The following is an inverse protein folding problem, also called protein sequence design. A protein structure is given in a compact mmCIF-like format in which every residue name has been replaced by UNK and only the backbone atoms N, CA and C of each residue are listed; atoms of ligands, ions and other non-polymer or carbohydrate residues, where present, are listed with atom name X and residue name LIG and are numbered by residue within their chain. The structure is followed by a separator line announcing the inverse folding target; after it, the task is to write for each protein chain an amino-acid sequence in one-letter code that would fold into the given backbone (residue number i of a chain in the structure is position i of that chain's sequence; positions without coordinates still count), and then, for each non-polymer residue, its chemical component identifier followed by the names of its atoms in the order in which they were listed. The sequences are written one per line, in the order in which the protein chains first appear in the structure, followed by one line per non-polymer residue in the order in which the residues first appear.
data_IF_307678335490
#
_entry.id   IF_307678335490
#
_cell.length_a   1.000
_cell.length_b   1.000
_cell.length_c   1.000
_cell.angle_alpha   90.00
_cell.angle_beta   90.00
_cell.angle_gamma   90.00
#
_symmetry.space_group_name_H-M   'P 1'
#
loop_
_entity.id
_entity.type
_entity.pdbx_description
1 polymer ?
#
# COMPACT_ATOMS: atom_id res chain seq x y z
N UNK A 1 13.35 17.39 6.11
CA UNK A 1 11.94 16.99 6.29
C UNK A 1 11.53 15.58 5.22
N UNK A 2 11.51 14.73 5.51
CA UNK A 2 10.96 13.01 4.64
C UNK A 2 9.74 13.33 3.58
N UNK A 3 9.84 12.68 2.84
CA UNK A 3 8.68 13.12 1.92
C UNK A 3 8.14 12.21 1.20
N UNK A 4 7.09 11.60 1.91
CA UNK A 4 5.94 10.33 1.87
C UNK A 4 4.88 10.48 0.63
N UNK A 5 4.61 9.30 -0.32
CA UNK A 5 3.63 9.80 -1.25
C UNK A 5 2.73 8.28 -0.69
N UNK A 6 1.59 8.48 -0.74
CA UNK A 6 0.61 7.03 -0.55
C UNK A 6 -0.49 7.28 -0.96
N UNK A 7 -0.69 6.06 -2.07
CA UNK A 7 -1.63 5.82 -2.98
C UNK A 7 -3.22 5.32 -1.94
N UNK A 8 -4.61 6.52 -2.66
CA UNK A 8 -5.55 6.03 -1.91
C UNK A 8 -5.77 6.39 -0.67
N UNK A 9 -5.22 7.45 -0.06
CA UNK A 9 -5.25 7.80 0.94
C UNK A 9 -6.19 8.81 1.74
N UNK A 10 -7.23 8.94 1.17
CA UNK A 10 -8.22 10.03 1.54
C UNK A 10 -9.11 9.35 2.10
N UNK A 11 -9.30 8.39 2.78
CA UNK A 11 -9.82 7.34 3.82
C UNK A 11 -8.67 6.02 4.18
N UNK A 12 -9.87 5.25 5.06
CA UNK A 12 -9.66 3.82 5.68
C UNK A 12 -7.76 3.84 5.88
N UNK A 13 -7.05 3.11 5.79
CA UNK A 13 -6.06 2.81 6.12
C UNK A 13 -4.44 3.62 5.64
N UNK A 14 -5.08 3.93 4.25
CA UNK A 14 -4.32 5.14 3.46
C UNK A 14 -4.10 6.53 4.49
N UNK A 15 -5.66 6.77 4.87
CA UNK A 15 -5.88 7.96 6.18
C UNK A 15 -4.77 8.43 7.28
N UNK A 16 -5.19 6.69 7.78
CA UNK A 16 -4.48 6.58 9.34
C UNK A 16 -3.08 6.36 9.11
N UNK A 17 -2.80 5.65 7.77
CA UNK A 17 -0.91 5.61 8.01
C UNK A 17 -0.51 7.15 7.48
N UNK A 18 -1.12 8.51 6.72
CA UNK A 18 -0.47 9.62 6.57
C UNK A 18 -0.39 10.42 8.33
N UNK A 19 -1.54 10.10 8.76
CA UNK A 19 -1.79 10.71 10.36
C UNK A 19 -0.21 10.37 10.83
N UNK A 20 -0.18 8.71 10.42
CA UNK A 20 1.38 8.12 11.95
C UNK A 20 2.64 8.61 11.11
N UNK A 21 2.46 9.35 9.98
CA UNK A 21 3.94 9.63 9.36
C UNK A 21 4.18 11.22 9.56
N UNK A 22 2.79 11.93 9.82
CA UNK A 22 2.25 13.22 9.71
C UNK A 22 3.16 13.36 11.47
N UNK A 23 2.77 12.54 12.35
CA UNK A 23 3.15 12.74 13.66
C UNK A 23 4.58 12.27 13.79
N UNK A 24 5.21 11.67 12.95
CA UNK A 24 6.65 11.59 12.95
C UNK A 24 7.53 12.57 11.96
N UNK A 25 6.63 13.93 11.56
CA UNK A 25 7.67 14.62 10.52
C UNK A 25 7.55 14.77 9.32
N UNK A 26 6.55 13.94 8.69
CA UNK A 26 7.24 13.41 7.38
C UNK A 26 5.96 14.69 6.50
N UNK A 27 6.93 15.12 5.89
CA UNK A 27 5.85 15.93 4.36
C UNK A 27 4.55 14.56 3.70
N UNK A 28 3.50 14.54 3.73
CA UNK A 28 2.68 13.53 3.47
C UNK A 28 1.80 14.07 1.94
N UNK A 29 2.36 12.99 0.37
CA UNK A 29 0.93 13.59 -0.25
C UNK A 29 0.30 12.56 -0.03
N UNK A 30 -1.09 13.19 0.04
CA UNK A 30 -2.13 12.24 -0.43
C UNK A 30 -2.94 11.92 -1.68
N UNK A 31 -2.07 10.69 -1.88
CA UNK A 31 -2.67 10.15 -3.10
C UNK A 31 -4.36 10.01 -3.63
N UNK A 32 -5.26 10.74 -4.16
CA UNK A 32 -6.67 10.01 -4.45
C UNK A 32 -7.12 10.28 -5.80
N UNK A 33 -8.06 9.06 -6.37
CA UNK A 33 -8.41 9.50 -7.49
C UNK A 33 -9.29 10.33 -7.91
N UNK A 34 -9.92 10.73 -6.72
CA UNK A 34 -10.71 12.19 -6.81
C UNK A 34 -10.41 12.79 -5.46
N UNK A 35 -9.58 14.03 -6.64
CA UNK A 35 -8.97 15.29 -5.97
C UNK A 35 -9.96 15.71 -5.01
N UNK A 36 -11.36 16.01 -5.19
CA UNK A 36 -12.25 16.74 -3.71
C UNK A 36 -12.47 15.79 -2.84
N UNK A 37 -12.39 14.47 -2.58
CA UNK A 37 -11.95 13.26 -1.49
C UNK A 37 -10.66 13.93 -1.06
N UNK A 38 -9.17 14.01 -1.57
CA UNK A 38 -8.01 14.07 -1.30
C UNK A 38 -8.04 15.38 -0.51
N UNK A 39 -8.71 16.46 -1.09
CA UNK A 39 -8.91 17.61 -0.35
C UNK A 39 -9.45 17.83 1.00
N UNK A 40 -10.55 17.14 1.18
CA UNK A 40 -11.48 16.72 2.48
C UNK A 40 -10.37 16.26 3.37
N UNK A 41 -10.15 15.11 2.77
CA UNK A 41 -8.85 14.49 3.64
C UNK A 41 -8.16 15.40 4.21
N UNK A 42 -7.17 15.73 3.41
CA UNK A 42 -6.47 17.61 3.98
C UNK A 42 -6.90 17.97 5.15
N UNK A 43 -7.98 18.35 4.68
CA UNK A 43 -8.68 19.67 5.27
C UNK A 43 -8.74 18.91 6.47
N UNK A 44 -9.81 17.57 6.92
CA UNK A 44 -9.43 17.02 8.30
C UNK A 44 -8.23 16.63 9.00
N UNK A 45 -6.65 16.81 8.11
CA UNK A 45 -5.84 16.92 8.60
C UNK A 45 -4.98 18.18 9.38
N UNK A 46 -5.60 19.30 8.20
CA UNK A 46 -5.52 20.59 8.83
C UNK A 46 -5.88 20.64 10.35
N UNK A 47 -7.05 20.35 10.15
CA UNK A 47 -8.22 20.39 11.67
C UNK A 47 -7.38 19.88 12.76
N UNK A 48 -6.79 18.76 12.15
CA UNK A 48 -6.18 18.11 13.51
C UNK A 48 -4.83 18.83 13.78
N UNK A 49 -4.31 19.85 13.29
CA UNK A 49 -3.44 20.41 13.23
C UNK A 49 -2.04 19.78 12.46
N UNK A 50 -1.96 19.18 11.56
CA UNK A 50 -1.06 18.90 10.48
C UNK A 50 -0.94 19.72 9.15
N UNK A 51 0.44 20.96 9.17
CA UNK A 51 0.14 21.77 8.21
C UNK A 51 1.40 20.79 6.76
N UNK A 52 1.98 19.74 7.58
CA UNK A 52 3.11 18.87 6.17
C UNK A 52 2.42 18.07 5.44
N UNK A 53 0.87 18.52 4.46
CA UNK A 53 -0.03 17.73 3.80
C UNK A 53 -0.67 18.29 2.91
N UNK A 54 -0.58 17.41 1.55
CA UNK A 54 -1.17 18.10 0.45
C UNK A 54 -1.94 16.67 -0.09
N UNK A 55 -3.26 17.03 -1.05
CA UNK A 55 -4.02 16.39 -1.98
C UNK A 55 -3.06 16.49 -3.29
N UNK A 56 -2.66 14.85 -4.15
CA UNK A 56 -2.62 14.90 -5.26
C UNK A 56 -3.44 14.06 -5.99
N UNK A 57 -3.79 14.36 -7.07
CA UNK A 57 -4.93 13.26 -7.80
C UNK A 57 -4.11 12.10 -8.12
N UNK A 58 -4.68 11.08 -8.16
CA UNK A 58 -4.05 10.22 -8.06
C UNK A 58 -4.73 8.91 -8.48
N UNK A 59 -4.79 8.40 -9.70
CA UNK A 59 -5.72 7.17 -10.54
C UNK A 59 -4.53 6.46 -10.68
N UNK A 60 -4.67 5.34 -9.82
CA UNK A 60 -3.36 3.99 -10.25
C UNK A 60 -3.56 3.63 -11.67
N UNK A 61 -4.88 3.38 -12.14
CA UNK A 61 -5.61 2.64 -13.64
C UNK A 61 -5.03 3.52 -14.54
N UNK A 62 -4.47 4.81 -14.42
CA UNK A 62 -4.53 5.17 -15.53
C UNK A 62 -3.21 6.02 -15.81
N UNK A 63 -2.39 5.49 -16.60
CA UNK A 63 -0.81 5.98 -16.96
C UNK A 63 -0.72 7.75 -17.31
N UNK A 64 -1.81 8.32 -17.41
CA UNK A 64 -1.67 10.52 -17.53
C UNK A 64 -1.78 10.34 -16.06
N UNK A 65 -2.86 10.27 -15.50
CA UNK A 65 -2.78 10.50 -13.88
C UNK A 65 -1.69 10.43 -13.24
N UNK A 66 -1.38 9.18 -13.37
CA UNK A 66 0.07 9.02 -13.07
C UNK A 66 1.09 9.83 -12.92
N UNK A 67 1.75 10.17 -14.44
CA UNK A 67 2.61 11.05 -14.70
C UNK A 67 2.61 12.15 -14.48
N UNK A 68 0.95 13.11 -14.53
CA UNK A 68 0.66 14.20 -13.86
C UNK A 68 1.14 14.51 -12.68
N UNK A 69 0.42 13.34 -11.59
CA UNK A 69 0.99 13.24 -10.14
C UNK A 69 2.65 13.74 -10.07
N UNK A 70 3.00 12.43 -10.57
CA UNK A 70 4.96 12.51 -10.64
C UNK A 70 5.12 14.18 -11.05
N UNK A 71 4.63 14.59 -12.18
CA UNK A 71 5.12 16.27 -12.37
C UNK A 71 5.20 17.29 -11.22
N UNK A 72 3.04 17.30 -10.36
CA UNK A 72 3.20 18.06 -9.70
C UNK A 72 3.95 17.15 -8.47
N UNK A 73 4.37 16.58 -7.79
CA UNK A 73 5.36 16.43 -6.79
C UNK A 73 6.23 16.95 -6.89
N UNK A 74 6.78 16.36 -8.37
CA UNK A 74 8.64 17.17 -8.90
C UNK A 74 8.98 18.34 -8.75
N UNK A 75 8.02 19.32 -9.37
CA UNK A 75 7.28 20.80 -9.17
C UNK A 75 7.69 21.31 -7.97
N UNK A 76 8.36 20.74 -6.59
CA UNK A 76 7.88 20.76 -5.05
C UNK A 76 9.10 20.42 -4.93
N UNK A 77 9.15 19.35 -4.56
CA UNK A 77 10.49 18.12 -4.46
C UNK A 77 10.95 17.22 -5.71
N UNK A 78 12.12 17.97 -5.64
CA UNK A 78 13.21 16.45 -5.74
C UNK A 78 13.18 15.40 -5.82
N UNK A 79 12.79 14.93 -4.66
CA UNK A 79 13.24 13.58 -3.64
C UNK A 79 11.78 13.16 -3.10
N UNK A 80 11.53 11.73 -3.57
CA UNK A 80 10.40 11.37 -2.88
C UNK A 80 11.44 10.58 -1.68
N UNK A 81 11.36 10.02 -0.18
CA UNK A 81 11.80 9.48 0.77
C UNK A 81 11.05 8.03 0.63
N UNK A 82 9.28 8.01 0.86
CA UNK A 82 8.95 7.07 0.65
C UNK A 82 7.20 7.04 -0.57
N UNK A 83 7.56 5.65 -1.16
CA UNK A 83 6.44 5.49 -1.75
C UNK A 83 5.63 4.17 -0.91
N UNK A 84 4.18 4.63 -0.62
CA UNK A 84 3.30 3.56 0.00
C UNK A 84 2.16 3.59 -0.98
N UNK A 85 1.63 2.06 -1.63
CA UNK A 85 1.10 1.47 -2.92
C UNK A 85 -0.08 0.90 -2.04
N UNK A 86 -0.68 1.85 -1.28
CA UNK A 86 -1.84 1.59 -0.77
C UNK A 86 -3.34 1.33 -1.34
N UNK A 87 -3.18 1.85 -2.50
CA UNK A 87 -4.29 1.91 -3.48
C UNK A 87 -4.58 0.29 -3.91
N UNK A 88 -5.92 -0.18 -3.67
CA UNK A 88 -6.40 -1.46 -3.94
C UNK A 88 -8.32 -1.65 -3.83
N UNK A 89 -8.48 -2.34 -4.65
CA UNK A 89 -9.85 -2.69 -4.67
C UNK A 89 -10.06 -4.53 -4.32
N UNK A 90 -11.54 -4.91 -3.79
CA UNK A 90 -11.43 -6.56 -3.47
C UNK A 90 -12.46 -6.52 -5.33
N UNK A 91 -12.83 -6.29 -5.84
CA UNK A 91 -13.29 -6.72 -7.46
C UNK A 91 -14.62 -6.65 -6.95
N UNK A 92 -15.38 -6.77 -5.79
CA UNK A 92 -17.07 -7.61 -5.62
C UNK A 92 -17.19 -8.75 -5.17
N UNK A 93 -18.56 -9.26 -5.68
CA UNK A 93 -19.14 -10.61 -5.49
C UNK A 93 -19.01 -10.80 -7.43
N UNK A 94 -19.14 -12.12 -7.53
CA UNK A 94 -18.65 -13.59 -7.20
C UNK A 94 -16.98 -13.34 -6.94
N UNK A 95 -16.67 -14.09 -5.85
CA UNK A 95 -15.43 -14.90 -5.92
C UNK A 95 -14.71 -15.84 -5.99
N UNK A 96 -15.40 -17.12 -6.28
CA UNK A 96 -15.56 -17.70 -6.10
C UNK A 96 -14.70 -18.67 -7.50
N UNK A 97 -13.91 -19.31 -7.40
CA UNK A 97 -13.16 -20.05 -8.78
C UNK A 97 -13.75 -20.32 -10.08
N UNK A 98 -14.78 -20.90 -9.46
CA UNK A 98 -15.52 -21.32 -10.95
C UNK A 98 -16.63 -19.93 -11.26
N UNK A 99 -17.04 -19.27 -10.61
CA UNK A 99 -18.05 -18.04 -10.92
C UNK A 99 -17.74 -16.49 -11.13
N UNK A 100 -16.28 -16.36 -10.48
CA UNK A 100 -15.74 -15.51 -10.75
C UNK A 100 -15.26 -14.83 -11.88
N UNK A 101 -16.04 -13.72 -12.92
CA UNK A 101 -15.35 -13.70 -13.95
C UNK A 101 -14.20 -13.04 -14.58
N UNK A 102 -13.84 -13.52 -15.54
CA UNK A 102 -12.42 -12.92 -16.24
C UNK A 102 -12.14 -11.29 -16.08
N UNK A 103 -13.34 -10.37 -15.95
CA UNK A 103 -13.12 -9.19 -16.44
C UNK A 103 -12.82 -8.55 -14.88
N UNK A 104 -13.82 -9.55 -13.58
CA UNK A 104 -12.99 -9.18 -12.34
C UNK A 104 -12.13 -9.29 -12.11
N UNK A 105 -11.48 -10.51 -12.68
CA UNK A 105 -9.38 -10.68 -12.40
C UNK A 105 -8.82 -9.49 -13.17
N UNK A 106 -9.51 -9.13 -14.19
CA UNK A 106 -9.12 -8.06 -15.11
C UNK A 106 -8.66 -6.83 -14.21
N UNK A 107 -9.89 -6.04 -13.52
CA UNK A 107 -10.18 -4.71 -13.24
C UNK A 107 -9.42 -4.81 -11.54
N UNK A 108 -8.99 -6.05 -10.81
CA UNK A 108 -8.58 -6.05 -9.69
C UNK A 108 -7.08 -5.95 -10.08
N UNK A 109 -6.21 -7.13 -10.95
CA UNK A 109 -5.20 -6.80 -11.33
C UNK A 109 -4.67 -5.90 -11.73
N UNK A 110 -5.64 -4.65 -12.59
CA UNK A 110 -4.93 -3.54 -13.05
C UNK A 110 -4.81 -2.33 -12.15
N UNK A 111 -5.81 -2.74 -10.71
CA UNK A 111 -5.75 -1.92 -9.84
C UNK A 111 -4.42 -2.11 -8.66
N UNK A 112 -4.48 -3.20 -8.64
CA UNK A 112 -3.77 -3.94 -7.12
C UNK A 112 -2.28 -4.30 -7.49
N UNK A 113 -2.31 -4.71 -9.42
CA UNK A 113 -0.78 -5.01 -9.39
C UNK A 113 -0.25 -4.00 -10.32
N UNK A 114 -1.57 -4.03 -11.45
CA UNK A 114 -0.90 -2.98 -12.63
C UNK A 114 -0.67 -1.36 -11.81
N UNK A 115 -1.29 -0.90 -11.37
CA UNK A 115 -1.04 0.16 -10.49
C UNK A 115 -0.18 0.19 -9.48
N UNK A 116 0.11 -0.66 -8.83
CA UNK A 116 1.54 -0.89 -8.07
C UNK A 116 2.75 -0.23 -9.01
N UNK A 117 3.01 -1.00 -10.21
CA UNK A 117 3.69 -1.69 -10.90
C UNK A 117 4.21 0.30 -11.81
N UNK A 118 2.69 0.80 -12.24
CA UNK A 118 2.92 2.36 -13.31
C UNK A 118 3.66 3.08 -11.93
N UNK A 119 3.26 3.07 -10.69
CA UNK A 119 3.05 4.51 -10.32
C UNK A 119 4.56 3.82 -9.55
N UNK A 120 5.42 2.77 -9.05
CA UNK A 120 6.28 2.38 -8.76
C UNK A 120 7.24 3.18 -9.42
N UNK A 121 6.96 2.83 -10.82
CA UNK A 121 7.88 3.34 -12.16
C UNK A 121 7.69 4.60 -12.69
N UNK A 122 6.61 5.26 -12.21
CA UNK A 122 6.70 6.25 -12.46
C UNK A 122 7.38 7.26 -11.86
N UNK A 123 7.80 6.71 -10.15
CA UNK A 123 8.01 7.83 -8.87
C UNK A 123 9.59 7.37 -8.29
N UNK A 124 9.91 6.61 -9.30
CA UNK A 124 11.63 5.71 -9.17
C UNK A 124 12.74 6.24 -9.06
N UNK A 125 12.75 7.04 -10.07
CA UNK A 125 13.95 7.98 -10.38
C UNK A 125 13.85 9.54 -9.08
N UNK A 126 12.37 9.70 -8.51
CA UNK A 126 12.54 10.78 -7.35
C UNK A 126 12.86 9.89 -5.98
N UNK A 127 13.20 8.86 -5.70
CA UNK A 127 12.88 7.71 -5.29
C UNK A 127 14.89 7.62 -4.87
N UNK A 128 15.28 7.00 -6.06
CA UNK A 128 16.75 7.13 -6.02
C UNK A 128 17.31 8.08 -5.76
N UNK A 129 17.09 9.40 -5.67
CA UNK A 129 17.57 10.43 -4.78
C UNK A 129 17.44 10.71 -3.34
N UNK A 130 17.11 9.35 -2.61
CA UNK A 130 16.65 9.38 -0.97
C UNK A 130 18.07 9.12 -0.97
N UNK A 131 18.67 9.37 0.28
CA UNK A 131 19.31 8.49 1.09
C UNK A 131 19.11 7.24 2.06
N UNK A 132 17.55 7.68 2.31
CA UNK A 132 17.14 6.33 2.57
C UNK A 132 15.45 5.59 2.08
N UNK A 133 15.59 4.93 0.99
CA UNK A 133 14.47 5.18 0.38
C UNK A 133 13.48 3.78 0.34
N UNK A 134 12.21 4.22 1.24
CA UNK A 134 11.16 2.86 1.20
C UNK A 134 10.21 2.57 0.38
N UNK A 135 9.98 1.71 -0.14
CA UNK A 135 8.76 1.09 -0.48
C UNK A 135 8.07 0.28 0.00
N UNK A 136 6.96 0.80 0.22
CA UNK A 136 5.50 -0.33 0.98
C UNK A 136 4.49 -0.87 0.62
N UNK A 137 4.35 -1.89 -0.22
CA UNK A 137 3.00 -2.40 -0.90
C UNK A 137 2.08 -3.07 -0.15
N UNK A 138 1.15 -2.51 0.24
CA UNK A 138 0.06 -3.07 0.79
C UNK A 138 -0.58 -4.21 0.44
N UNK A 139 -0.24 -5.63 1.22
CA UNK A 139 -0.94 -6.22 0.96
C UNK A 139 -1.54 -7.27 1.64
N UNK A 140 -1.78 -8.59 1.37
CA UNK A 140 -2.79 -9.13 2.25
C UNK A 140 -2.32 -10.76 2.75
N UNK A 141 -2.25 -10.85 4.08
CA UNK A 141 -2.10 -12.14 4.40
C UNK A 141 -2.84 -13.08 3.66
N UNK A 142 -4.38 -12.83 3.59
CA UNK A 142 -4.95 -13.76 2.59
C UNK A 142 -4.45 -14.03 1.12
N UNK A 143 -3.45 -13.60 0.56
CA UNK A 143 -2.83 -13.88 -0.54
C UNK A 143 -1.26 -15.40 -0.71
N UNK A 144 -1.42 -15.52 0.71
CA UNK A 144 -0.18 -16.73 1.45
C UNK A 144 -0.04 -17.63 0.69
N UNK A 145 0.60 -18.01 -0.47
CA UNK A 145 -0.40 -19.76 -0.86
C UNK A 145 0.26 -20.81 0.02
N UNK A 146 1.02 -20.61 1.06
CA UNK A 146 1.43 -21.46 2.57
C UNK A 146 0.47 -21.46 3.32
N UNK A 147 -0.06 -20.49 3.63
CA UNK A 147 -1.52 -20.03 4.60
C UNK A 147 -2.50 -20.77 4.36
N UNK A 148 -2.66 -20.50 2.98
CA UNK A 148 -4.00 -21.30 1.80
C UNK A 148 -4.17 -22.50 2.06
N UNK A 149 -2.68 -22.98 2.27
CA UNK A 149 -2.54 -24.76 2.31
C UNK A 149 -2.67 -25.26 3.61
N UNK A 150 -2.58 -24.58 4.31
CA UNK A 150 -2.39 -24.92 6.09
C UNK A 150 -3.85 -25.02 6.52
N UNK A 151 -4.31 -26.32 6.67
CA UNK A 151 -5.64 -26.49 7.78
C UNK A 151 -5.75 -26.30 9.10
N UNK A 152 -4.52 -25.73 9.42
CA UNK A 152 -4.91 -25.37 11.07
C UNK A 152 -4.81 -23.69 11.08
N UNK A 153 -4.46 -23.19 9.72
CA UNK A 153 -4.75 -20.88 9.56
C UNK A 153 -6.09 -21.21 9.96
N UNK A 154 -6.39 -19.89 10.55
CA UNK A 154 -7.67 -19.75 11.12
C UNK A 154 -8.45 -19.00 9.84
N UNK A 155 -8.16 -18.94 9.04
CA UNK A 155 -8.95 -18.07 7.44
C UNK A 155 -8.75 -19.42 6.60
N UNK A 156 -8.01 -20.47 6.68
CA UNK A 156 -8.27 -21.66 5.53
C UNK A 156 -9.70 -22.01 4.83
N UNK A 157 -10.68 -21.80 5.98
CA UNK A 157 -11.81 -21.98 4.39
C UNK A 157 -12.41 -20.33 4.20
N UNK A 158 -11.54 -19.31 4.34
CA UNK A 158 -11.83 -18.09 3.64
C UNK A 158 -11.18 -18.25 2.10
N UNK A 159 -11.77 -18.74 1.34
CA UNK A 159 -11.22 -18.70 0.13
C UNK A 159 -11.46 -18.05 -1.30
N UNK A 160 -10.91 -17.03 -1.54
CA UNK A 160 -11.71 -15.65 -3.19
C UNK A 160 -10.63 -16.15 -4.22
N UNK A 161 -10.71 -16.06 -5.18
CA UNK A 161 -9.85 -16.51 -6.48
C UNK A 161 -9.62 -15.12 -7.09
N UNK A 162 -10.09 -14.01 -6.72
CA UNK A 162 -9.97 -12.55 -7.92
C UNK A 162 -8.92 -12.29 -6.79
N UNK A 163 -9.71 -11.42 -5.40
CA UNK A 163 -8.50 -10.58 -4.75
C UNK A 163 -7.61 -11.07 -4.38
N UNK A 164 -6.71 -12.44 -3.35
CA UNK A 164 -5.54 -12.93 -3.27
C UNK A 164 -4.78 -13.38 -4.31
N UNK A 165 -5.17 -13.29 -5.59
CA UNK A 165 -4.51 -13.60 -6.57
C UNK A 165 -3.61 -12.72 -7.12
N UNK A 166 -4.53 -11.08 -7.07
CA UNK A 166 -4.13 -10.08 -7.19
C UNK A 166 -2.75 -9.68 -6.01
N UNK A 167 -2.75 -9.63 -5.33
CA UNK A 167 -2.05 -9.73 -4.14
C UNK A 167 -0.56 -10.47 -3.66
N UNK A 168 -0.75 -11.81 -4.39
CA UNK A 168 0.38 -12.67 -4.56
C UNK A 168 0.83 -12.80 -5.93
N UNK A 169 0.57 -11.87 -7.09
CA UNK A 169 0.93 -11.29 -8.30
C UNK A 169 2.23 -10.05 -7.43
N UNK A 170 1.16 -8.92 -7.41
CA UNK A 170 1.89 -8.22 -6.05
C UNK A 170 3.12 -8.59 -5.09
N UNK A 171 3.24 -9.81 -4.50
CA UNK A 171 4.08 -10.00 -3.59
C UNK A 171 5.22 -10.32 -4.61
N UNK A 172 5.14 -11.08 -5.60
CA UNK A 172 6.08 -11.60 -6.61
C UNK A 172 6.84 -10.27 -7.09
N UNK A 173 6.02 -9.50 -7.48
CA UNK A 173 6.37 -8.02 -8.03
C UNK A 173 7.13 -7.48 -6.67
N UNK A 174 7.15 -7.26 -5.99
CA UNK A 174 7.83 -7.05 -4.22
C UNK A 174 9.19 -7.43 -4.07
N UNK A 175 9.23 -8.83 -4.70
CA UNK A 175 10.57 -9.64 -4.48
C UNK A 175 11.66 -9.34 -5.38
N UNK A 176 10.77 -9.14 -6.49
CA UNK A 176 11.92 -9.20 -8.08
C UNK A 176 12.17 -7.46 -7.52
N UNK A 177 11.42 -6.40 -7.32
CA UNK A 177 11.99 -5.48 -7.19
C UNK A 177 12.88 -5.19 -6.17
N UNK A 178 12.46 -5.71 -4.87
CA UNK A 178 13.66 -5.63 -3.91
C UNK A 178 15.40 -6.90 -3.81
N UNK A 179 14.99 -7.63 -4.78
CA UNK A 179 16.35 -8.13 -5.60
C UNK A 179 16.85 -7.14 -6.66
N UNK A 180 16.32 -6.95 -7.52
CA UNK A 180 17.26 -5.72 -8.38
C UNK A 180 17.55 -4.54 -7.97
N UNK A 181 16.76 -4.07 -6.18
CA UNK A 181 17.60 -2.56 -5.59
C UNK A 181 18.26 -3.21 -4.58
N UNK A 182 18.65 -4.24 -4.79
CA UNK A 182 19.32 -5.15 -3.36
C UNK A 182 20.64 -4.52 -2.91
N UNK A 183 21.44 -4.01 -4.06
CA UNK A 183 22.81 -3.03 -3.89
C UNK A 183 22.31 -1.66 -3.61
N UNK A 184 21.92 -1.14 -3.16
CA UNK A 184 21.22 0.28 -2.85
C UNK A 184 20.94 0.56 -1.40
N UNK A 185 20.10 1.38 -1.20
CA UNK A 185 19.89 1.97 0.31
C UNK A 185 18.78 1.52 0.11
N UNK A 186 18.10 1.06 -0.98
CA UNK A 186 16.46 0.71 -1.01
C UNK A 186 15.73 -0.32 0.03
N UNK A 187 14.63 -0.42 0.71
CA UNK A 187 14.10 -1.29 1.63
C UNK A 187 12.70 -1.46 1.03
N UNK A 188 11.91 -2.37 0.61
CA UNK A 188 10.88 -2.64 -0.27
C UNK A 188 10.40 -3.90 0.30
N UNK A 189 9.20 -4.01 1.01
CA UNK A 189 8.12 -4.71 1.77
C UNK A 189 6.67 -4.75 1.50
N UNK A 190 6.30 -6.04 1.57
CA UNK A 190 4.99 -6.48 1.13
C UNK A 190 4.44 -6.33 2.72
N UNK A 191 2.94 -5.60 2.89
CA UNK A 191 3.21 -5.31 4.26
C UNK A 191 1.49 -5.79 4.29
N UNK A 192 0.63 -6.67 5.18
CA UNK A 192 -0.24 -6.95 5.22
C UNK A 192 -0.88 -6.26 6.51
N UNK A 193 -1.75 -5.33 6.63
CA UNK A 193 -2.48 -4.12 7.12
C UNK A 193 -3.08 -4.68 9.11
N UNK A 194 -3.37 -6.07 8.59
CA UNK A 194 -4.53 -7.15 9.01
C UNK A 194 -6.03 -6.77 8.51
N UNK A 195 -6.62 -7.92 9.56
CA UNK A 195 -7.88 -7.90 8.93
C UNK A 195 -8.74 -6.92 9.61
N UNK A 196 -8.88 -5.22 8.70
CA UNK A 196 -9.03 -3.89 9.49
C UNK A 196 -10.80 -3.67 9.09
N UNK A 197 -11.75 -3.39 9.57
CA UNK A 197 -12.92 -2.73 9.36
C UNK A 197 -12.40 -1.35 8.61
N UNK A 198 -13.11 -1.46 7.74
CA UNK A 198 -13.06 -0.21 6.58
C UNK A 198 -13.88 -0.62 5.80
N UNK A 199 -14.49 0.71 4.71
CA UNK A 199 -15.36 0.61 3.57
C UNK A 199 -14.91 -0.78 2.36
N UNK A 200 -13.47 -1.43 2.41
CA UNK A 200 -12.98 -2.00 1.59
C UNK A 200 -13.86 -3.93 1.81
N UNK A 201 -14.17 -3.90 3.14
CA UNK A 201 -14.31 -4.91 3.30
C UNK A 201 -16.30 -4.83 3.82
N UNK A 202 -17.09 -4.04 3.84
CA UNK A 202 -17.86 -3.43 4.09
C UNK A 202 -17.63 -3.40 6.01
N UNK A 203 -16.99 -2.42 6.58
CA UNK A 203 -17.11 -2.40 7.61
C UNK A 203 -16.70 -3.47 8.68
N UNK A 204 -16.27 -4.67 8.54
CA UNK A 204 -15.85 -6.05 8.74
C UNK A 204 -14.43 -5.91 9.31
N UNK A 205 -14.16 -6.19 10.14
CA UNK A 205 -12.71 -6.32 10.46
C UNK A 205 -12.79 -6.96 12.22
N UNK A 206 -11.42 -7.34 12.60
CA UNK A 206 -11.30 -7.53 14.12
C UNK A 206 -10.46 -6.18 14.50
N UNK A 207 -9.93 -5.68 13.47
CA UNK A 207 -9.02 -4.72 13.68
C UNK A 207 -9.27 -3.23 13.77
N UNK A 208 -8.99 -2.27 13.99
CA UNK A 208 -9.02 -0.56 13.37
C UNK A 208 -8.32 0.22 12.41
N UNK A 209 -9.02 0.88 11.66
CA UNK A 209 -7.89 1.82 10.39
C UNK A 209 -6.76 2.23 10.86
N UNK A 210 -6.94 2.52 12.14
CA UNK A 210 -5.59 3.31 13.18
C UNK A 210 -4.47 2.21 13.06
N UNK A 211 -5.05 0.81 13.72
CA UNK A 211 -4.13 -0.52 13.83
C UNK A 211 -3.12 -0.63 12.68
N UNK A 212 -4.24 -1.05 11.72
CA UNK A 212 -3.83 -1.08 10.28
C UNK A 212 -2.88 0.09 9.56
N UNK A 213 -3.25 1.35 9.92
CA UNK A 213 -2.00 2.44 9.80
C UNK A 213 -0.81 2.23 10.64
N UNK A 214 -0.84 2.03 11.64
CA UNK A 214 0.21 1.92 12.73
C UNK A 214 0.88 1.16 11.95
N UNK A 215 0.83 -0.24 11.25
CA UNK A 215 1.41 -1.35 10.74
C UNK A 215 2.27 -0.89 9.53
N UNK A 216 1.31 -0.35 8.91
CA UNK A 216 2.17 -0.06 7.77
C UNK A 216 2.97 1.22 7.80
N UNK A 217 3.01 2.08 8.57
CA UNK A 217 3.54 3.69 8.95
C UNK A 217 5.09 3.21 9.46
N UNK A 218 4.99 1.65 10.68
CA UNK A 218 6.33 1.28 11.22
C UNK A 218 6.90 0.57 9.95
N UNK A 219 6.53 0.33 9.13
CA UNK A 219 7.53 -0.17 7.51
C UNK A 219 7.89 0.45 6.72
N UNK A 220 7.01 1.65 6.59
CA UNK A 220 7.54 2.82 5.72
C UNK A 220 8.81 3.97 6.34
N UNK A 221 8.95 3.60 8.13
CA UNK A 221 10.08 4.55 9.16
C UNK A 221 11.16 3.62 9.37
N UNK A 222 11.01 2.34 8.57
CA UNK A 222 12.10 1.77 9.09
C UNK A 222 13.64 2.20 9.03
N UNK A 223 14.85 1.88 9.63
CA UNK A 223 15.72 2.53 9.12
C UNK A 223 16.82 1.45 8.42
N UNK A 224 17.83 1.76 7.91
CA UNK A 224 18.91 0.96 6.66
C UNK A 224 19.37 -0.55 6.93
N UNK A 225 18.99 -0.43 8.59
CA UNK A 225 19.01 -2.05 9.25
C UNK A 225 17.31 -3.04 9.12
N UNK A 226 17.07 -2.25 8.19
CA UNK A 226 15.43 -2.81 8.03
C UNK A 226 15.17 -3.73 7.40
N UNK A 227 13.90 -4.95 7.09
CA UNK A 227 13.70 -5.79 6.15
C UNK A 227 13.99 -5.44 4.83
N UNK A 228 14.13 -6.25 3.79
CA UNK A 228 13.76 -5.65 2.34
C UNK A 228 13.05 -7.13 1.49
N UNK A 229 12.58 -7.06 0.85
CA UNK A 229 12.20 -8.31 0.11
C UNK A 229 11.65 -9.39 1.39
N UNK A 230 10.80 -8.77 2.18
CA UNK A 230 9.39 -9.48 3.00
C UNK A 230 8.44 -9.82 3.13
N UNK A 231 7.28 -10.84 3.07
CA UNK A 231 6.44 -10.27 3.04
C UNK A 231 5.95 -10.19 4.86
N UNK A 232 5.17 -9.31 5.01
CA UNK A 232 5.28 -9.10 6.54
C UNK A 232 3.32 -8.95 7.15
N UNK A 233 3.26 -9.95 8.27
CA UNK A 233 2.05 -9.60 9.24
C UNK A 233 2.01 -10.28 10.33
N UNK A 234 1.75 -8.35 10.74
CA UNK A 234 1.89 -8.60 12.45
C UNK A 234 0.78 -8.87 13.08
N UNK A 235 -0.50 -9.75 12.37
CA UNK A 235 -1.57 -9.72 12.82
C UNK A 235 -1.43 -11.62 12.57
N UNK A 236 -1.01 -12.05 11.88
CA UNK A 236 -0.73 -13.77 12.00
C UNK A 236 0.58 -14.06 12.84
N UNK A 237 1.67 -13.20 12.49
CA UNK A 237 2.55 -13.47 13.39
C UNK A 237 3.30 -12.30 14.17
N UNK A 238 2.70 -12.18 15.30
CA UNK A 238 2.94 -10.82 16.31
C UNK A 238 4.32 -10.43 16.47
N UNK A 239 4.66 -12.09 17.15
CA UNK A 239 6.38 -11.74 17.78
C UNK A 239 7.62 -11.36 16.83
N UNK A 240 7.61 -11.87 15.20
CA UNK A 240 8.40 -11.98 14.43
C UNK A 240 7.93 -11.06 13.16
N UNK A 241 6.42 -10.29 13.26
CA UNK A 241 6.27 -10.04 11.78
C UNK A 241 6.05 -10.81 10.53
N UNK A 242 6.89 -11.83 10.61
CA UNK A 242 7.11 -11.99 9.33
C UNK A 242 5.75 -13.13 8.83
N UNK A 243 5.82 -13.43 7.57
CA UNK A 243 4.36 -14.22 7.39
C UNK A 243 5.16 -15.06 6.00
N UNK A 244 4.89 -16.61 5.76
CA UNK A 244 5.21 -17.23 4.30
C UNK A 244 4.15 -16.49 3.23
N UNK A 245 5.10 -16.47 2.26
CA UNK A 245 4.75 -15.97 1.20
C UNK A 245 3.33 -17.01 0.32
#
# INVERSE_FOLDING_TARGET
MKKALITGANKGIGFETAIQLLKNGYFVFIGSRNLENGQSAVQQLNEAGFENVEAIQLDVTDSISVEKARLQIESKTEVLDVLINNAGINGGFPQDALEASANAFQKVMDTNLYGVVRVTQAFIDMLKKSDEPRIVNVSSSGCSLTLHCDPDWKYYSHKAAVYPASKAAMNMYTINLAYELRDTAFRVNAVCPGFVATDFNGQRGTGTAEEGGIRIAKYAMIGAGGPTGKFISEEYNPETGKTPW
#
